data_IF_879816408254
#
_entry.id   IF_879816408254
#
_cell.length_a   1.000
_cell.length_b   1.000
_cell.length_c   1.000
_cell.angle_alpha   90.00
_cell.angle_beta   90.00
_cell.angle_gamma   90.00
#
_symmetry.space_group_name_H-M   'P 1'
#
loop_
_entity.id
_entity.type
_entity.pdbx_description
1 polymer ?
#
# COMPACT_ATOMS: atom_id res chain seq x y z
N UNK A 1 -4.26 -10.41 -22.87
CA UNK A 1 -3.07 -10.88 -21.62
C UNK A 1 -1.76 -10.80 -22.06
N UNK A 2 -1.25 -10.00 -21.75
CA UNK A 2 0.43 -9.69 -21.95
C UNK A 2 0.43 -10.41 -20.88
N UNK A 3 1.85 -11.37 -21.11
CA UNK A 3 2.78 -12.49 -20.29
C UNK A 3 4.04 -11.69 -20.45
N UNK A 4 4.10 -11.18 -18.89
CA UNK A 4 5.34 -10.36 -18.37
C UNK A 4 6.18 -11.94 -18.90
N UNK A 5 8.01 -11.34 -19.39
CA UNK A 5 8.97 -12.13 -19.42
C UNK A 5 9.46 -12.72 -18.54
N UNK A 6 9.61 -13.99 -18.28
CA UNK A 6 10.03 -14.86 -17.20
C UNK A 6 10.95 -14.41 -16.17
N UNK A 7 11.87 -13.59 -16.54
CA UNK A 7 12.72 -12.48 -16.07
C UNK A 7 12.11 -11.31 -15.19
N UNK A 8 11.28 -11.04 -15.92
CA UNK A 8 10.34 -9.95 -14.80
C UNK A 8 9.70 -10.37 -13.89
N UNK A 9 9.07 -11.61 -13.71
CA UNK A 9 8.58 -12.21 -12.96
C UNK A 9 9.53 -12.39 -11.81
N UNK A 10 10.69 -12.99 -11.54
CA UNK A 10 11.22 -13.23 -10.82
C UNK A 10 11.92 -12.07 -9.86
N UNK A 11 11.81 -10.75 -10.68
CA UNK A 11 12.41 -9.95 -10.12
C UNK A 11 10.90 -8.78 -9.63
N UNK A 12 9.82 -9.01 -9.56
CA UNK A 12 8.99 -8.77 -9.00
C UNK A 12 8.64 -9.15 -8.03
N UNK A 13 9.06 -10.98 -8.19
CA UNK A 13 8.87 -11.38 -6.74
C UNK A 13 9.73 -11.63 -5.44
N UNK A 14 11.00 -11.31 -6.04
CA UNK A 14 12.19 -10.55 -5.10
C UNK A 14 11.99 -9.29 -4.42
N UNK A 15 11.17 -8.57 -5.29
CA UNK A 15 10.74 -7.47 -4.64
C UNK A 15 9.43 -7.41 -3.65
N UNK A 16 9.03 -7.78 -3.73
CA UNK A 16 8.09 -8.35 -2.77
C UNK A 16 8.24 -9.44 -1.71
N UNK A 17 9.23 -10.15 -1.91
CA UNK A 17 9.84 -10.33 -1.06
C UNK A 17 10.72 -9.45 0.20
N UNK A 18 11.04 -8.77 -0.64
CA UNK A 18 12.60 -7.59 0.47
C UNK A 18 11.08 -6.72 0.91
N UNK A 19 10.34 -6.23 0.25
CA UNK A 19 8.87 -5.67 1.37
C UNK A 19 8.39 -6.06 2.10
N UNK A 20 8.34 -7.40 1.84
CA UNK A 20 8.41 -8.72 3.21
C UNK A 20 8.38 -8.77 4.33
N UNK A 21 10.10 -8.31 4.30
CA UNK A 21 10.63 -8.63 5.07
C UNK A 21 11.07 -7.23 5.87
N UNK A 22 11.02 -6.42 5.04
CA UNK A 22 10.95 -4.95 5.63
C UNK A 22 9.86 -4.47 6.50
N UNK A 23 8.71 -4.67 5.92
CA UNK A 23 7.83 -4.76 6.98
C UNK A 23 7.61 -5.73 8.26
N UNK A 24 7.70 -6.78 8.48
CA UNK A 24 8.01 -7.44 9.53
C UNK A 24 8.81 -6.66 10.47
N UNK A 25 9.98 -6.76 10.22
CA UNK A 25 11.13 -5.85 10.83
C UNK A 25 10.86 -4.40 11.22
N UNK A 26 9.58 -3.56 10.82
CA UNK A 26 9.08 -2.88 11.39
C UNK A 26 8.36 -2.22 12.71
N UNK A 27 8.67 -1.30 13.48
CA UNK A 27 7.87 -1.27 14.75
C UNK A 27 6.57 -0.89 14.16
N UNK A 28 5.48 -0.86 15.44
CA UNK A 28 4.04 -0.60 15.41
C UNK A 28 3.81 0.78 14.82
N UNK A 29 4.98 1.43 15.68
CA UNK A 29 4.61 3.26 14.83
C UNK A 29 5.36 3.60 13.47
N UNK A 30 6.13 3.02 13.39
CA UNK A 30 6.74 2.50 11.66
C UNK A 30 5.68 2.20 10.71
N UNK A 31 4.49 1.31 10.99
CA UNK A 31 4.25 1.03 10.32
C UNK A 31 2.35 1.29 10.21
N UNK A 32 2.25 2.06 11.36
CA UNK A 32 1.28 3.39 11.41
C UNK A 32 1.25 4.09 10.71
N UNK A 33 2.69 4.97 10.62
CA UNK A 33 3.24 5.90 10.06
C UNK A 33 3.20 5.99 8.38
N UNK A 34 3.57 4.90 7.96
CA UNK A 34 3.43 4.25 6.43
C UNK A 34 1.80 4.12 6.17
N UNK A 35 1.05 3.39 6.81
CA UNK A 35 -0.40 3.61 6.32
C UNK A 35 -0.76 5.49 6.02
N UNK A 36 -0.98 6.04 7.28
CA UNK A 36 -0.95 7.26 7.14
C UNK A 36 -0.69 8.00 6.01
N UNK A 37 1.06 7.92 5.88
CA UNK A 37 1.35 8.38 4.48
C UNK A 37 1.04 7.62 3.14
N UNK A 38 1.02 6.49 3.03
CA UNK A 38 0.30 5.86 1.80
C UNK A 38 -1.31 6.59 1.91
N UNK A 39 -1.75 6.33 2.72
CA UNK A 39 -3.49 7.24 2.30
C UNK A 39 -2.87 8.51 2.00
N UNK A 40 -2.31 9.15 2.62
CA UNK A 40 -2.45 10.97 1.89
C UNK A 40 -1.81 10.78 0.94
N UNK A 41 -0.69 9.93 0.43
CA UNK A 41 -0.14 10.06 -0.86
C UNK A 41 -1.63 9.51 -2.06
N UNK A 42 -1.78 8.32 -1.83
CA UNK A 42 -3.19 8.29 -2.72
C UNK A 42 -3.89 9.27 -2.73
N UNK A 43 -4.33 9.63 -1.70
CA UNK A 43 -5.64 10.68 -1.81
C UNK A 43 -5.11 11.62 -2.08
N UNK A 44 -4.07 12.32 -2.37
CA UNK A 44 -3.63 13.13 -3.08
C UNK A 44 -3.15 13.16 -4.19
N UNK A 45 -2.91 11.96 -4.62
CA UNK A 45 -2.86 11.23 -6.25
C UNK A 45 -4.44 11.74 -6.81
N UNK A 46 -5.27 10.76 -5.99
CA UNK A 46 -6.72 10.98 -6.58
C UNK A 46 -7.19 12.16 -6.84
N UNK A 47 -7.02 12.82 -6.12
CA UNK A 47 -7.86 15.14 -6.12
C UNK A 47 -6.81 14.99 -7.22
N UNK A 48 -5.37 15.05 -7.32
CA UNK A 48 -4.67 16.00 -8.26
C UNK A 48 -5.11 15.43 -9.61
N UNK A 49 -5.46 14.13 -9.86
CA UNK A 49 -5.72 13.53 -10.52
C UNK A 49 -6.93 13.01 -11.49
N UNK A 50 -8.27 13.43 -10.82
CA UNK A 50 -9.60 12.94 -10.53
C UNK A 50 -10.10 13.23 -11.87
N UNK A 51 -9.39 14.06 -13.23
CA UNK A 51 -10.13 14.20 -14.29
C UNK A 51 -9.69 13.18 -15.24
N UNK A 52 -8.01 12.74 -14.57
CA UNK A 52 -7.45 12.12 -15.99
C UNK A 52 -7.11 10.62 -15.80
N UNK A 53 -7.97 10.41 -14.67
CA UNK A 53 -7.85 9.04 -13.96
C UNK A 53 -8.61 7.91 -14.60
N UNK A 54 -8.56 6.90 -15.27
CA UNK A 54 -9.53 6.25 -16.08
C UNK A 54 -9.86 5.22 -14.91
N UNK A 55 -11.04 4.71 -14.68
CA UNK A 55 -11.67 3.67 -13.84
C UNK A 55 -10.92 2.43 -12.40
N UNK A 56 -10.30 2.11 -13.86
CA UNK A 56 -9.80 1.27 -13.14
C UNK A 56 -8.17 1.64 -12.13
N UNK A 57 -7.79 2.44 -12.75
CA UNK A 57 -6.59 2.96 -11.55
C UNK A 57 -7.40 3.71 -10.38
N UNK A 58 -8.53 4.08 -10.75
CA UNK A 58 -9.32 5.19 -9.48
C UNK A 58 -9.56 3.75 -8.34
N UNK A 59 -10.21 2.82 -8.99
CA UNK A 59 -10.80 1.66 -8.03
C UNK A 59 -9.32 1.07 -6.96
N UNK A 60 -8.42 0.48 -8.13
CA UNK A 60 -7.45 0.51 -7.45
C UNK A 60 -6.87 1.34 -6.27
N UNK A 61 -6.84 2.63 -6.61
CA UNK A 61 -6.32 3.73 -5.36
C UNK A 61 -7.32 3.34 -4.48
N UNK A 62 -8.10 3.36 -4.69
CA UNK A 62 -9.63 3.42 -3.78
C UNK A 62 -9.11 2.11 -2.63
N UNK A 63 -9.03 1.07 -3.64
CA UNK A 63 -8.21 -0.42 -2.39
C UNK A 63 -7.14 -0.25 -1.49
N UNK A 64 -6.54 0.02 -2.47
CA UNK A 64 -5.48 0.94 -1.50
C UNK A 64 -5.63 1.64 -0.06
N UNK A 65 -6.38 2.68 -0.10
CA UNK A 65 -6.84 3.49 0.81
C UNK A 65 -7.42 2.53 1.76
N UNK A 66 -8.61 1.69 1.56
CA UNK A 66 -9.38 1.15 2.14
C UNK A 66 -8.63 0.08 3.03
N UNK A 67 -7.82 -0.49 1.83
CA UNK A 67 -6.40 -1.94 3.09
C UNK A 67 -5.62 -0.84 4.37
N UNK A 68 -5.34 0.13 3.62
CA UNK A 68 -4.25 1.07 4.58
C UNK A 68 -4.75 1.89 5.88
N UNK A 69 -6.29 1.89 5.67
CA UNK A 69 -6.95 2.18 6.56
C UNK A 69 -7.69 0.94 7.69
N UNK A 70 -7.70 -0.32 7.51
CA UNK A 70 -8.10 -1.17 8.11
C UNK A 70 -6.98 -1.53 8.79
N UNK A 71 -5.73 -1.72 8.15
CA UNK A 71 -4.83 -1.98 8.69
C UNK A 71 -4.12 -0.73 10.03
N UNK A 72 -4.56 0.41 9.44
CA UNK A 72 -4.23 1.46 10.56
C UNK A 72 -5.14 1.46 11.72
N UNK A 73 -6.54 0.68 11.63
CA UNK A 73 -6.92 0.39 12.69
C UNK A 73 -6.60 -0.70 13.46
N UNK A 74 -6.27 -2.07 12.81
CA UNK A 74 -5.99 -2.91 13.84
C UNK A 74 -4.76 -2.49 14.17
N UNK A 75 -3.98 -1.83 14.16
CA UNK A 75 -2.63 -1.61 14.44
C UNK A 75 -2.20 -0.43 15.76
N UNK A 76 -3.41 0.50 15.19
CA UNK A 76 -4.12 1.38 16.74
C UNK A 76 -4.28 0.53 17.62
N UNK A 77 -5.45 -0.40 17.64
CA UNK A 77 -5.55 -1.15 18.69
C UNK A 77 -5.17 -1.85 19.64
N UNK A 78 -4.06 -2.30 18.62
CA UNK A 78 -3.03 -2.85 19.45
C UNK A 78 -1.84 -1.56 20.13
N UNK A 79 -1.67 -0.96 19.44
CA UNK A 79 -1.17 -0.14 20.04
C UNK A 79 -1.66 0.12 21.65
N UNK A 80 -2.88 0.61 21.71
CA UNK A 80 -3.87 1.13 22.59
C UNK A 80 -4.19 -0.11 24.29
N UNK A 81 -3.26 -0.94 23.48
CA UNK A 81 -3.55 -2.66 24.63
C UNK A 81 -2.17 -2.53 25.11
N UNK A 82 -1.26 -2.03 24.93
CA UNK A 82 0.16 -2.00 25.83
C UNK A 82 0.13 -0.93 26.89
#
# INVERSE_FOLDING_TARGET
>A
MIKLPENMNKHITELDAIYADVFKNMTIQERINYCESLIDTTQNFLTKNSQFLNQNIREKSNDIIIAAQSELLELTKHNKKI
#
